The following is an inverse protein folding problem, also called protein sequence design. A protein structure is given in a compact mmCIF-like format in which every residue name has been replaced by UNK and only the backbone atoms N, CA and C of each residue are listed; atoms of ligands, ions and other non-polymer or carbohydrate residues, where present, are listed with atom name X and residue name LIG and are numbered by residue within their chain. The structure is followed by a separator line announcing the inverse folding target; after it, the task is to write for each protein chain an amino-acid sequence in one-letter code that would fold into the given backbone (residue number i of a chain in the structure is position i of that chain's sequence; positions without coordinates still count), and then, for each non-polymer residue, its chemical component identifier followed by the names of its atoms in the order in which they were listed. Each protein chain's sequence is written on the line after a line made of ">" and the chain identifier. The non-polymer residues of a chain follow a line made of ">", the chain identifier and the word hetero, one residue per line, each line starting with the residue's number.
data_IF_782093788739
#
_entry.id   IF_782093788739
#
_cell.length_a   1.000
_cell.length_b   1.000
_cell.length_c   1.000
_cell.angle_alpha   90.00
_cell.angle_beta   90.00
_cell.angle_gamma   90.00
#
_symmetry.space_group_name_H-M   'P 1'
#
loop_
_entity.id
_entity.type
_entity.pdbx_description
1 polymer ?
#
# COMPACT_ATOMS: atom_id res chain seq x y z
N UNK A 1 -24.15 26.14 34.01
CA UNK A 1 -24.54 25.01 32.56
C UNK A 1 -26.49 24.93 33.43
N UNK A 2 -27.49 25.79 32.50
CA UNK A 2 -28.66 24.89 32.63
C UNK A 2 -29.61 23.79 33.00
N UNK A 3 -30.04 23.35 33.62
CA UNK A 3 -31.08 21.97 33.30
C UNK A 3 -30.96 21.81 32.02
N UNK A 4 -32.06 22.66 31.12
CA UNK A 4 -31.96 22.33 29.68
C UNK A 4 -30.73 22.22 29.04
N UNK A 5 -29.84 22.37 28.93
CA UNK A 5 -28.56 22.69 28.21
C UNK A 5 -28.15 21.10 28.44
N UNK A 6 -28.36 20.55 29.33
CA UNK A 6 -27.72 19.17 29.82
C UNK A 6 -28.76 18.30 29.23
N UNK A 7 -29.77 18.58 29.21
CA UNK A 7 -30.80 17.99 28.86
C UNK A 7 -30.74 17.82 27.16
N UNK A 8 -30.89 18.57 26.77
CA UNK A 8 -30.34 18.89 25.14
C UNK A 8 -29.04 18.32 24.45
N UNK A 9 -27.92 17.84 25.76
CA UNK A 9 -26.70 17.45 25.39
C UNK A 9 -26.62 15.58 25.25
N UNK A 10 -27.96 15.57 26.42
CA UNK A 10 -27.95 14.29 26.43
C UNK A 10 -29.18 13.01 25.23
N UNK A 11 -29.87 14.35 25.10
CA UNK A 11 -30.58 13.85 23.87
C UNK A 11 -30.01 13.96 22.54
N UNK A 12 -28.80 14.65 22.17
CA UNK A 12 -28.20 14.58 20.95
C UNK A 12 -27.03 13.43 21.17
N UNK A 13 -26.80 12.81 22.46
CA UNK A 13 -25.60 11.58 22.74
C UNK A 13 -26.83 10.54 22.45
N UNK A 14 -28.13 10.57 22.69
CA UNK A 14 -28.84 9.36 22.77
C UNK A 14 -29.27 9.14 20.95
N UNK A 15 -29.45 10.66 20.42
CA UNK A 15 -29.73 10.10 18.98
C UNK A 15 -28.41 9.77 18.47
N UNK A 16 -27.55 10.02 18.78
CA UNK A 16 -25.87 9.98 18.15
C UNK A 16 -25.39 8.58 18.17
N UNK A 17 -25.89 7.14 18.96
CA UNK A 17 -25.47 6.26 19.48
C UNK A 17 -27.13 5.69 19.11
N UNK A 18 -27.78 5.98 18.85
CA UNK A 18 -29.16 5.07 18.23
C UNK A 18 -28.48 5.12 16.58
N UNK A 19 -28.18 6.11 15.61
CA UNK A 19 -27.20 5.85 14.37
C UNK A 19 -26.45 4.98 14.58
N UNK A 20 -25.29 4.86 15.58
CA UNK A 20 -24.38 4.20 15.59
C UNK A 20 -24.59 2.89 15.75
N UNK A 21 -25.21 2.24 16.48
CA UNK A 21 -25.91 1.29 16.82
C UNK A 21 -27.07 0.68 15.64
N UNK A 22 -27.57 1.14 14.45
CA UNK A 22 -28.18 0.98 13.69
C UNK A 22 -26.92 0.16 12.65
N UNK A 23 -26.16 0.81 12.57
CA UNK A 23 -24.88 0.64 11.83
C UNK A 23 -23.58 -0.62 12.52
N UNK A 24 -24.31 -1.05 13.83
CA UNK A 24 -23.52 -1.91 14.34
C UNK A 24 -24.29 -3.42 14.34
N UNK A 25 -23.13 -4.32 13.54
CA UNK A 25 -24.07 -5.97 13.25
C UNK A 25 -23.81 -6.65 14.60
N UNK A 26 -23.55 -5.71 15.62
CA UNK A 26 -24.06 -6.70 16.99
C UNK A 26 -25.10 -5.71 17.83
N UNK A 27 -26.01 -5.53 17.19
CA UNK A 27 -26.75 -4.58 17.70
C UNK A 27 -27.94 -5.25 17.48
N UNK A 28 -28.84 -4.80 18.61
CA UNK A 28 -30.31 -5.75 17.94
C UNK A 28 -31.18 -4.63 17.18
N UNK A 29 -30.87 -3.36 16.85
CA UNK A 29 -31.11 -2.60 16.06
C UNK A 29 -30.99 -2.20 14.68
N UNK A 30 -29.92 -3.36 14.33
CA UNK A 30 -28.77 -3.28 13.01
C UNK A 30 -29.88 -2.79 11.86
N UNK A 31 -29.32 -2.99 10.95
CA UNK A 31 -29.68 -2.14 9.44
C UNK A 31 -28.48 -2.57 8.65
N UNK A 32 -29.08 -3.52 7.39
CA UNK A 32 -27.84 -3.80 6.37
C UNK A 32 -27.83 -2.05 5.63
N UNK A 33 -26.61 -1.97 5.54
CA UNK A 33 -26.45 -0.54 5.17
C UNK A 33 -26.02 -0.59 3.42
N UNK A 34 -27.16 -0.17 2.37
CA UNK A 34 -26.73 -0.22 1.10
C UNK A 34 -25.82 0.98 0.39
N UNK A 35 -24.26 0.37 0.33
CA UNK A 35 -23.48 1.76 -0.22
C UNK A 35 -23.62 1.40 -1.69
N UNK A 36 -23.73 2.62 -2.23
CA UNK A 36 -23.03 3.09 -3.75
C UNK A 36 -22.14 3.11 -3.72
N UNK A 37 -21.48 2.18 -5.00
CA UNK A 37 -19.31 1.46 -5.26
C UNK A 37 -19.36 3.16 -6.45
N UNK A 38 -20.52 3.34 -6.73
CA UNK A 38 -20.09 4.63 -7.70
C UNK A 38 -19.66 6.43 -6.92
N UNK A 39 -20.87 6.50 -5.72
CA UNK A 39 -20.09 7.76 -5.01
C UNK A 39 -18.91 8.11 -4.64
N UNK A 40 -18.08 9.07 -4.31
CA UNK A 40 -17.36 9.57 -4.42
C UNK A 40 -16.26 9.47 -3.01
N UNK A 41 -17.60 9.31 -2.02
CA UNK A 41 -17.20 9.18 -0.63
C UNK A 41 -17.59 7.49 -0.49
N UNK A 42 -17.22 7.16 -1.65
CA UNK A 42 -17.51 5.15 -1.17
C UNK A 42 -15.51 4.65 -0.99
N UNK A 43 -15.53 3.85 0.12
CA UNK A 43 -14.67 3.64 1.01
C UNK A 43 -14.06 4.60 1.56
N UNK A 44 -14.25 5.84 1.79
CA UNK A 44 -13.49 7.02 2.14
C UNK A 44 -14.36 7.03 3.78
N UNK A 45 -12.77 7.36 4.66
CA UNK A 45 -13.97 7.91 6.06
C UNK A 45 -14.27 8.95 6.21
N UNK A 46 -15.63 9.25 6.80
CA UNK A 46 -16.34 10.07 7.09
C UNK A 46 -15.76 11.77 7.23
N UNK A 47 -16.50 12.11 7.02
CA UNK A 47 -15.64 13.78 6.75
C UNK A 47 -15.21 14.43 8.29
N UNK A 48 -14.54 15.09 8.39
CA UNK A 48 -14.17 15.10 9.85
C UNK A 48 -14.07 14.27 10.88
N UNK A 49 -13.59 12.99 10.28
CA UNK A 49 -13.57 11.99 11.52
C UNK A 49 -12.07 11.75 12.29
N UNK A 50 -11.89 11.32 13.08
CA UNK A 50 -10.50 11.02 13.70
C UNK A 50 -9.78 9.94 12.74
N UNK A 51 -10.73 9.31 12.23
CA UNK A 51 -10.30 8.34 11.15
C UNK A 51 -9.43 9.18 9.61
N UNK A 52 -10.16 10.27 9.35
CA UNK A 52 -9.31 11.05 8.20
C UNK A 52 -8.29 11.63 8.92
N UNK A 53 -8.62 12.64 10.09
CA UNK A 53 -7.45 13.07 10.41
C UNK A 53 -5.99 12.41 11.11
N UNK A 54 -6.46 11.22 10.90
CA UNK A 54 -4.79 9.76 10.79
C UNK A 54 -4.45 9.93 9.78
N UNK A 55 -4.90 9.54 8.43
CA UNK A 55 -4.96 9.45 7.29
C UNK A 55 -4.40 10.64 7.08
N UNK A 56 -4.68 11.87 7.15
CA UNK A 56 -3.85 13.44 6.22
C UNK A 56 -2.63 12.83 7.69
N UNK A 57 -2.84 12.92 8.35
CA UNK A 57 -0.88 12.67 9.29
C UNK A 57 -0.52 11.99 8.77
N UNK A 58 -0.69 10.64 8.47
CA UNK A 58 -0.17 9.13 7.89
C UNK A 58 0.22 10.03 6.51
N UNK A 59 -0.03 10.51 5.30
CA UNK A 59 -0.20 10.80 4.19
C UNK A 59 0.88 11.65 4.61
N UNK A 60 1.19 13.30 5.15
CA UNK A 60 2.06 14.18 5.91
C UNK A 60 3.56 13.62 5.95
N UNK A 61 3.34 12.14 6.98
CA UNK A 61 4.67 11.50 7.10
C UNK A 61 5.08 11.26 6.19
N UNK A 62 4.60 10.41 5.03
CA UNK A 62 4.91 9.82 4.01
C UNK A 62 5.32 10.63 3.04
N UNK A 63 4.92 11.77 2.94
CA UNK A 63 5.54 13.07 2.09
C UNK A 63 7.45 13.12 2.85
N UNK A 64 7.04 13.57 3.70
CA UNK A 64 8.70 13.62 4.47
C UNK A 64 9.88 12.30 3.85
N UNK A 65 9.13 11.15 4.73
CA UNK A 65 10.32 10.43 4.12
C UNK A 65 10.35 10.09 2.91
N UNK A 66 9.63 10.30 1.68
CA UNK A 66 10.13 10.49 0.48
C UNK A 66 10.76 11.49 -0.08
N UNK A 67 10.92 12.80 1.07
CA UNK A 67 11.89 13.80 0.75
C UNK A 67 13.38 13.80 1.13
N UNK A 68 13.51 12.86 2.39
CA UNK A 68 14.30 12.40 3.05
C UNK A 68 14.55 11.41 2.39
N UNK A 69 14.11 10.36 1.32
CA UNK A 69 14.68 9.36 0.56
C UNK A 69 15.54 10.11 -0.67
N UNK A 70 15.19 11.00 -1.37
CA UNK A 70 15.36 11.68 -2.40
C UNK A 70 16.50 12.24 -1.80
N UNK A 71 16.82 13.31 -0.87
CA UNK A 71 17.80 14.22 -0.34
C UNK A 71 18.88 12.80 -0.14
N UNK A 72 18.92 11.77 0.45
CA UNK A 72 19.94 11.04 0.91
C UNK A 72 20.64 10.39 -0.72
N UNK A 73 19.18 10.18 -1.76
CA UNK A 73 19.93 9.25 -2.75
C UNK A 73 20.87 10.85 -3.45
N UNK A 74 20.70 11.94 -3.03
CA UNK A 74 21.38 13.09 -4.15
C UNK A 74 22.74 13.57 -3.26
N UNK A 75 22.78 13.05 -2.22
CA UNK A 75 24.06 12.98 -1.40
C UNK A 75 25.32 11.54 -2.05
N UNK A 76 24.45 10.55 -2.18
CA UNK A 76 25.40 9.16 -2.18
C UNK A 76 25.12 8.96 -4.14
N UNK A 77 24.53 10.02 -5.04
CA UNK A 77 24.68 9.43 -5.86
C UNK A 77 25.22 9.54 -7.29
N UNK A 78 25.46 9.04 -8.49
CA UNK A 78 26.92 9.25 -9.60
C UNK A 78 25.66 9.97 -10.33
N UNK A 79 26.12 10.61 -11.00
CA UNK A 79 26.18 11.23 -12.48
C UNK A 79 25.71 13.11 -12.44
N UNK A 80 25.21 13.64 -13.21
CA UNK A 80 25.06 15.08 -13.07
C UNK A 80 23.72 15.41 -13.09
N UNK A 81 22.96 16.21 -12.83
CA UNK A 81 21.76 17.18 -12.73
C UNK A 81 21.25 17.17 -14.20
N UNK A 82 19.94 16.99 -14.63
CA UNK A 82 18.98 16.67 -13.17
C UNK A 82 18.64 14.93 -12.96
N UNK A 83 19.36 14.23 -13.96
CA UNK A 83 18.88 12.68 -13.79
C UNK A 83 20.45 11.92 -12.72
N UNK A 84 20.41 12.24 -11.34
CA UNK A 84 21.13 11.56 -10.76
C UNK A 84 20.76 9.88 -10.65
N UNK A 85 21.40 9.09 -10.35
CA UNK A 85 21.77 7.66 -10.32
C UNK A 85 22.40 7.43 -9.16
N UNK A 86 21.77 5.84 -8.14
CA UNK A 86 22.37 5.45 -7.32
C UNK A 86 22.28 3.62 -7.70
N UNK A 87 23.14 2.88 -7.45
CA UNK A 87 23.05 1.04 -7.43
C UNK A 87 21.76 1.10 -5.95
N UNK A 88 20.72 0.48 -6.11
CA UNK A 88 20.24 -0.42 -5.03
C UNK A 88 21.24 -1.01 -3.69
N UNK A 89 22.22 -1.70 -4.14
CA UNK A 89 22.52 -2.31 -2.96
C UNK A 89 23.41 -1.60 -2.33
N UNK A 90 23.91 -0.22 -2.67
CA UNK A 90 24.67 0.81 -2.10
C UNK A 90 23.38 1.45 -1.35
N UNK A 91 22.56 1.97 -1.82
CA UNK A 91 21.45 2.68 -1.10
C UNK A 91 20.80 1.93 0.05
N UNK A 92 20.66 0.72 -0.13
CA UNK A 92 20.09 -0.37 0.87
C UNK A 92 20.96 -0.42 2.40
N UNK A 93 22.06 -0.21 2.16
CA UNK A 93 22.99 -0.77 3.07
C UNK A 93 23.47 0.64 3.85
N UNK A 94 23.04 2.09 3.05
CA UNK A 94 22.97 3.47 3.44
C UNK A 94 21.55 3.40 4.85
N UNK A 95 20.61 2.85 3.86
CA UNK A 95 19.56 3.44 4.54
C UNK A 95 18.96 2.54 5.73
N UNK A 96 19.42 1.20 5.53
CA UNK A 96 18.82 0.09 6.70
C UNK A 96 19.79 0.57 7.48
N UNK A 97 20.64 1.28 8.28
CA UNK A 97 21.47 2.23 9.23
C UNK A 97 20.04 3.62 9.66
N UNK A 98 19.02 3.55 9.26
CA UNK A 98 18.12 4.48 9.49
C UNK A 98 16.83 3.79 9.87
N UNK A 99 16.07 2.85 8.58
CA UNK A 99 14.85 2.31 8.47
C UNK A 99 14.89 1.04 7.83
N UNK A 100 13.68 0.14 7.85
CA UNK A 100 13.77 -0.81 7.22
C UNK A 100 12.78 -0.43 6.00
N UNK A 101 12.37 0.26 5.82
CA UNK A 101 11.01 0.76 4.92
C UNK A 101 11.96 0.82 3.28
N UNK A 102 13.20 1.15 3.05
CA UNK A 102 13.39 1.79 1.51
C UNK A 102 12.44 1.25 0.68
N UNK A 103 12.19 -0.53 0.29
CA UNK A 103 11.49 -0.90 -0.86
C UNK A 103 10.26 -0.13 -1.04
N UNK A 104 9.83 -0.29 -0.10
CA UNK A 104 8.16 0.52 0.38
C UNK A 104 8.57 2.04 -0.16
N UNK A 105 9.55 2.94 0.55
CA UNK A 105 9.63 4.05 -0.29
C UNK A 105 9.99 4.42 -1.58
N UNK A 106 10.79 3.14 -1.93
CA UNK A 106 10.55 3.78 -3.17
C UNK A 106 9.92 3.81 -4.33
N UNK A 107 8.67 2.15 -3.81
CA UNK A 107 7.57 1.90 -4.60
C UNK A 107 6.68 2.99 -4.46
N UNK A 108 6.66 3.31 -3.36
CA UNK A 108 5.61 4.73 -3.40
C UNK A 108 6.36 6.26 -3.98
N UNK A 109 7.44 6.50 -4.06
CA UNK A 109 8.15 7.29 -5.02
C UNK A 109 7.64 6.96 -6.46
N UNK A 110 7.93 6.33 -6.95
CA UNK A 110 7.74 5.27 -8.14
C UNK A 110 6.46 6.06 -8.42
N UNK A 111 5.23 5.92 -7.40
CA UNK A 111 3.89 5.76 -8.09
C UNK A 111 3.52 7.44 -7.95
N UNK A 112 3.92 8.39 -7.76
CA UNK A 112 4.00 9.74 -8.28
C UNK A 112 5.00 10.15 -9.12
N UNK A 113 6.08 9.37 -9.73
CA UNK A 113 7.19 9.47 -10.72
C UNK A 113 8.00 10.57 -10.55
N UNK A 114 8.42 9.98 -9.23
CA UNK A 114 9.77 10.91 -8.56
C UNK A 114 11.10 10.09 -9.18
N UNK A 115 11.15 8.85 -8.74
CA UNK A 115 11.57 7.68 -9.29
C UNK A 115 11.52 6.98 -10.18
N UNK A 116 12.43 6.18 -11.21
CA UNK A 116 12.57 4.97 -11.65
C UNK A 116 13.58 4.21 -11.87
N UNK A 117 12.98 3.06 -11.56
CA UNK A 117 14.01 1.66 -11.43
C UNK A 117 13.39 0.18 -11.68
N UNK A 118 14.28 -0.53 -12.66
CA UNK A 118 13.89 -1.36 -13.45
C UNK A 118 13.52 -2.92 -12.56
N UNK A 119 12.07 -3.81 -13.02
CA UNK A 119 11.51 -4.49 -12.65
C UNK A 119 10.37 -3.88 -11.10
N UNK A 120 9.11 -5.11 -10.98
CA UNK A 120 8.66 -4.60 -9.91
C UNK A 120 8.74 -4.52 -8.36
N UNK A 121 9.85 -4.97 -8.21
CA UNK A 121 9.96 -5.09 -7.20
C UNK A 121 11.78 -5.27 -6.86
N UNK A 122 12.88 -5.26 -5.90
CA UNK A 122 14.03 -5.29 -5.80
C UNK A 122 14.34 -5.54 -3.90
N UNK A 123 15.16 -6.55 -4.26
CA UNK A 123 15.58 -7.88 -3.61
C UNK A 123 17.01 -7.62 -3.32
N UNK A 124 17.25 -7.82 -1.76
CA UNK A 124 18.75 -7.58 -1.39
C UNK A 124 19.94 -8.94 -1.82
N UNK A 125 20.88 -8.40 -2.54
CA UNK A 125 21.88 -9.30 -2.96
C UNK A 125 21.86 -10.29 -4.59
N UNK A 126 19.76 -10.00 -4.51
CA UNK A 126 20.05 -10.14 -6.71
C UNK A 126 20.08 -8.64 -7.33
N UNK A 127 19.52 -7.84 -6.28
CA UNK A 127 18.79 -6.88 -7.37
C UNK A 127 20.22 -5.81 -7.04
N UNK A 128 21.37 -5.45 -6.39
CA UNK A 128 22.18 -4.97 -5.68
C UNK A 128 22.99 -3.84 -6.59
N UNK A 129 22.86 -4.48 -8.38
CA UNK A 129 23.33 -3.89 -9.39
C UNK A 129 22.21 -2.87 -9.97
N UNK A 130 21.33 -2.97 -9.40
CA UNK A 130 19.26 -1.80 -10.43
C UNK A 130 19.92 -0.59 -10.23
N UNK A 131 20.17 0.49 -11.31
CA UNK A 131 20.18 1.57 -10.98
C UNK A 131 18.78 2.29 -10.32
N UNK A 132 18.53 3.72 -9.33
CA UNK A 132 17.48 3.92 -9.09
C UNK A 132 17.84 5.30 -9.33
N UNK A 133 17.31 6.10 -10.15
CA UNK A 133 17.44 7.22 -11.12
C UNK A 133 16.47 8.27 -10.43
N UNK A 134 16.51 9.39 -10.18
CA UNK A 134 15.80 10.50 -9.88
C UNK A 134 15.74 11.22 -11.50
N UNK A 135 14.17 11.37 -11.34
CA UNK A 135 13.73 11.58 -12.58
C UNK A 135 13.70 13.76 -12.52
N UNK A 136 13.54 14.32 -11.08
CA UNK A 136 13.88 15.80 -10.76
C UNK A 136 15.33 16.05 -10.05
N UNK A 137 15.25 17.38 -10.15
CA UNK A 137 16.39 17.89 -9.31
C UNK A 137 15.74 18.08 -7.94
N UNK A 138 16.86 18.01 -6.88
CA UNK A 138 16.36 18.11 -5.13
C UNK A 138 15.39 19.48 -4.92
N UNK A 139 16.16 20.23 -5.99
CA UNK A 139 15.21 21.72 -5.71
C UNK A 139 14.27 21.78 -6.09
N UNK A 140 13.91 21.07 -7.40
CA UNK A 140 12.01 20.66 -8.06
C UNK A 140 11.51 20.19 -7.09
N UNK A 141 11.96 18.77 -6.67
CA UNK A 141 11.31 18.20 -5.42
C UNK A 141 11.02 19.00 -4.34
N UNK A 142 11.29 19.56 -3.94
CA UNK A 142 11.25 20.33 -2.67
C UNK A 142 10.32 21.28 -2.87
N UNK A 143 10.30 21.91 -4.21
CA UNK A 143 9.12 22.95 -4.93
C UNK A 143 8.19 22.45 -4.52
N UNK A 144 8.27 21.32 -5.78
CA UNK A 144 6.66 20.99 -6.12
C UNK A 144 6.51 19.98 -5.20
N UNK A 145 6.95 19.10 -4.45
CA UNK A 145 5.99 18.08 -3.37
C UNK A 145 5.23 18.78 -2.25
N UNK A 146 4.27 18.90 -2.59
CA UNK A 146 2.86 19.37 -1.75
C UNK A 146 2.42 17.98 -0.90
N UNK A 147 1.91 17.91 0.48
CA UNK A 147 0.76 17.26 0.79
C UNK A 147 -0.75 17.49 0.18
N UNK A 148 -1.17 17.05 -0.36
CA UNK A 148 -2.73 17.01 -1.14
C UNK A 148 -3.58 17.09 0.20
N UNK A 149 -3.63 16.67 1.43
CA UNK A 149 -4.27 16.69 2.57
C UNK A 149 -5.71 15.51 2.14
N UNK A 150 -5.45 14.33 1.13
CA UNK A 150 -6.03 13.84 0.74
C UNK A 150 -5.74 12.20 1.58
N UNK A 151 -6.42 11.42 2.12
CA UNK A 151 -6.00 10.01 3.02
C UNK A 151 -5.92 8.82 1.30
N UNK A 152 -6.01 9.49 -0.19
CA UNK A 152 -5.88 7.90 -1.21
C UNK A 152 -4.38 8.68 -2.34
N UNK A 153 -4.21 9.97 -1.96
CA UNK A 153 -3.15 10.56 -2.66
C UNK A 153 -2.88 11.46 -1.95
N UNK A 154 -1.83 11.03 -1.15
CA UNK A 154 -1.44 11.86 -0.12
C UNK A 154 -0.35 12.66 -0.34
N UNK A 155 0.77 12.52 -1.91
CA UNK A 155 1.33 13.52 -2.50
C UNK A 155 1.04 13.96 -4.06
N UNK A 156 0.97 15.13 -3.96
CA UNK A 156 0.48 16.10 -5.50
C UNK A 156 2.00 16.89 -5.79
N UNK A 157 1.98 16.43 -6.94
CA UNK A 157 3.63 17.18 -7.76
C UNK A 157 3.07 17.90 -8.77
N UNK A 158 3.40 19.28 -8.42
CA UNK A 158 2.74 20.50 -9.46
C UNK A 158 3.77 20.80 -10.40
N UNK A 159 3.38 20.86 -11.51
CA UNK A 159 4.51 21.40 -12.33
C UNK A 159 4.85 20.85 -13.75
N UNK A 160 5.91 21.39 -15.02
CA UNK A 160 6.11 20.69 -15.75
C UNK A 160 6.50 19.21 -16.41
N UNK A 161 6.45 17.58 -16.62
CA UNK A 161 6.61 16.63 -16.94
C UNK A 161 8.31 16.79 -16.31
N UNK A 162 8.85 15.67 -16.28
CA UNK A 162 10.55 15.27 -15.99
C UNK A 162 11.28 14.92 -17.09
N UNK A 163 12.05 15.86 -17.42
CA UNK A 163 13.19 15.61 -18.76
C UNK A 163 13.88 13.96 -18.49
N UNK A 164 12.93 13.62 -19.49
CA UNK A 164 13.60 11.69 -18.95
C UNK A 164 14.47 11.58 -19.92
N UNK A 165 15.41 10.67 -19.50
CA UNK A 165 16.64 10.26 -20.41
C UNK A 165 16.08 9.18 -21.48
N UNK A 166 16.89 9.16 -22.48
CA UNK A 166 16.14 7.99 -23.52
C UNK A 166 15.80 7.11 -23.18
N UNK A 167 16.59 6.28 -22.17
CA UNK A 167 16.53 5.09 -22.00
C UNK A 167 15.63 5.00 -21.15
N UNK A 168 15.84 5.52 -20.38
CA UNK A 168 13.63 5.31 -19.28
C UNK A 168 12.39 5.99 -20.58
N UNK A 169 12.81 6.19 -21.50
CA UNK A 169 11.37 6.55 -22.12
C UNK A 169 11.34 5.36 -22.49
N UNK A 170 12.51 4.60 -23.65
CA UNK A 170 12.03 3.74 -23.96
C UNK A 170 11.67 2.81 -23.05
N UNK A 171 12.40 2.18 -21.41
CA UNK A 171 11.80 1.48 -20.78
C UNK A 171 10.53 1.86 -19.98
N UNK A 172 9.88 2.86 -19.91
CA UNK A 172 8.24 3.33 -19.61
C UNK A 172 7.68 2.65 -20.84
N UNK A 173 7.97 3.65 -21.92
CA UNK A 173 6.81 2.72 -23.20
C UNK A 173 7.27 0.99 -23.28
N UNK A 174 8.23 0.58 -23.15
CA UNK A 174 8.43 -1.26 -22.63
C UNK A 174 7.11 -1.39 -21.58
N UNK A 175 7.53 -1.10 -20.21
CA UNK A 175 6.34 -1.33 -19.29
C UNK A 175 4.87 -0.65 -19.52
N UNK A 176 4.46 0.26 -20.24
CA UNK A 176 3.55 0.56 -20.70
C UNK A 176 2.78 -0.88 -21.75
N UNK A 177 3.66 -0.60 -22.56
CA UNK A 177 3.03 -1.67 -23.49
C UNK A 177 2.77 -3.26 -23.39
N UNK A 178 3.86 -3.59 -22.41
CA UNK A 178 3.45 -4.59 -21.53
C UNK A 178 2.43 -4.70 -20.45
N UNK A 179 2.28 -3.59 -19.95
CA UNK A 179 1.31 -3.78 -18.68
C UNK A 179 -0.03 -3.44 -19.99
N UNK A 180 -0.23 -2.75 -20.81
CA UNK A 180 -1.47 -2.99 -21.95
C UNK A 180 -1.79 -4.76 -22.12
N UNK A 181 -0.63 -5.06 -22.96
CA UNK A 181 -0.77 -6.68 -23.10
C UNK A 181 -1.42 -7.51 -21.79
N UNK A 182 -0.97 -6.62 -20.73
CA UNK A 182 -1.50 -7.80 -19.54
C UNK A 182 -2.89 -7.25 -19.09
N UNK A 183 -3.41 -6.34 -19.30
CA UNK A 183 -4.08 -5.31 -19.58
C UNK A 183 -5.50 -6.49 -20.01
N UNK A 184 -4.95 -6.49 -21.46
CA UNK A 184 -5.84 -7.13 -22.73
C UNK A 184 -5.93 -8.63 -22.24
N UNK A 185 -4.90 -9.63 -21.96
CA UNK A 185 -4.63 -10.81 -21.28
C UNK A 185 -5.86 -11.48 -20.06
N UNK A 186 -5.70 -10.42 -19.46
CA UNK A 186 -6.34 -10.61 -18.05
C UNK A 186 -8.31 -10.36 -18.15
N UNK A 187 -8.10 -9.29 -19.02
CA UNK A 187 -9.72 -9.12 -19.49
C UNK A 187 -10.12 -9.96 -20.15
N UNK A 188 -9.02 -11.29 -21.23
CA UNK A 188 -9.87 -11.78 -21.88
C UNK A 188 -9.92 -13.28 -21.11
N UNK A 189 -8.62 -13.37 -20.09
CA UNK A 189 -9.11 -14.25 -18.84
C UNK A 189 -10.46 -14.04 -18.07
N UNK A 190 -10.64 -12.84 -18.03
CA UNK A 190 -11.95 -12.67 -16.88
C UNK A 190 -12.99 -12.62 -17.85
N UNK A 191 -12.94 -12.73 -19.12
CA UNK A 191 -14.15 -12.86 -19.92
C UNK A 191 -14.49 -14.08 -20.14
N UNK A 192 -13.16 -14.80 -20.95
CA UNK A 192 -12.96 -16.70 -20.81
C UNK A 192 -14.26 -17.07 -19.19
N UNK A 193 -13.51 -16.47 -18.16
CA UNK A 193 -14.24 -17.06 -16.65
C UNK A 193 -15.43 -16.79 -17.00
N UNK A 194 -16.06 -15.43 -17.31
CA UNK A 194 -17.23 -15.43 -17.55
C UNK A 194 -18.59 -15.91 -18.19
N UNK A 195 -17.45 -16.40 -19.29
CA UNK A 195 -18.32 -17.09 -20.75
C UNK A 195 -18.27 -18.30 -20.43
N UNK A 196 -17.41 -19.57 -19.36
CA UNK A 196 -18.09 -20.20 -18.92
C UNK A 196 -19.09 -20.47 -17.81
N UNK A 197 -20.52 -20.62 -18.47
CA UNK A 197 -21.84 -20.93 -17.65
C UNK A 197 -21.15 -22.09 -16.97
N UNK A 198 -21.25 -22.00 -15.61
CA UNK A 198 -21.57 -22.77 -15.23
C UNK A 198 -20.48 -22.93 -13.92
N UNK A 199 -21.20 -22.22 -12.87
CA UNK A 199 -20.55 -22.60 -11.53
C UNK A 199 -20.54 -24.38 -10.95
N UNK A 200 -18.71 -23.99 -10.79
CA UNK A 200 -18.30 -25.71 -10.64
C UNK A 200 -19.55 -26.31 -9.47
N UNK A 201 -20.32 -27.46 -9.89
CA UNK A 201 -21.44 -28.38 -8.86
C UNK A 201 -20.44 -28.16 -7.28
N UNK A 202 -21.11 -27.57 -6.80
CA UNK A 202 -20.33 -27.89 -5.41
C UNK A 202 -20.47 -29.59 -5.34
N UNK A 203 -19.39 -29.89 -5.21
CA UNK A 203 -19.03 -31.69 -4.58
C UNK A 203 -19.74 -31.13 -3.50
N UNK A 204 -20.58 -31.79 -3.08
CA UNK A 204 -21.35 -32.51 -1.80
C UNK A 204 -19.39 -33.03 -1.30
N UNK A 205 -19.59 -32.86 0.40
CA UNK A 205 -18.55 -33.39 1.07
C UNK A 205 -18.66 -34.71 0.80
N UNK A 206 -17.90 -35.41 -0.09
CA UNK A 206 -17.76 -37.10 0.06
C UNK A 206 -18.28 -37.72 1.28
N UNK A 207 -19.37 -38.83 1.58
CA UNK A 207 -19.65 -39.00 2.85
C UNK A 207 -18.13 -39.88 2.65
N UNK A 208 -17.50 -40.04 4.26
CA UNK A 208 -16.30 -40.74 4.81
C UNK A 208 -16.87 -41.90 4.68
N UNK A 209 -15.82 -42.87 3.39
CA UNK A 209 -16.10 -44.18 3.26
C UNK A 209 -15.32 -44.56 4.59
N UNK A 210 -15.98 -45.28 5.41
CA UNK A 210 -15.90 -45.91 6.21
C UNK A 210 -14.56 -47.11 6.30
N UNK A 211 -13.63 -47.23 5.38
CA UNK A 211 -12.62 -47.90 5.15
C UNK A 211 -11.55 -47.67 5.11
N UNK A 212 -11.11 -46.71 5.18
CA UNK A 212 -10.01 -45.78 4.95
C UNK A 212 -8.72 -46.09 6.55
N UNK A 213 -7.84 -46.92 6.46
CA UNK A 213 -7.24 -46.89 7.94
C UNK A 213 -6.15 -45.00 7.95
N UNK A 214 -6.53 -44.93 9.26
CA UNK A 214 -5.86 -43.53 9.78
C UNK A 214 -4.21 -44.01 9.78
N UNK A 215 -3.56 -42.82 9.17
CA UNK A 215 -2.19 -42.91 8.92
C UNK A 215 -1.71 -43.17 10.24
N UNK A 216 -0.86 -43.73 10.93
CA UNK A 216 0.03 -43.88 12.18
C UNK A 216 0.44 -42.47 12.55
N UNK A 217 0.40 -42.20 13.95
CA UNK A 217 0.77 -40.61 14.53
C UNK A 217 2.44 -40.34 14.62
N UNK A 218 2.88 -39.44 13.96
CA UNK A 218 3.86 -39.05 14.04
C UNK A 218 4.59 -39.37 15.46
N UNK A 219 6.04 -39.88 15.99
CA UNK A 219 6.77 -40.09 17.08
C UNK A 219 7.08 -38.50 17.52
N UNK A 220 6.18 -38.47 18.65
CA UNK A 220 6.39 -37.21 19.99
C UNK A 220 8.16 -37.09 19.79
N UNK A 221 8.18 -36.06 19.36
CA UNK A 221 9.77 -35.10 19.54
C UNK A 221 9.29 -34.58 20.76
N UNK A 222 9.74 -34.90 22.01
CA UNK A 222 10.22 -34.12 22.96
C UNK A 222 11.46 -33.92 23.34
N UNK A 223 11.58 -32.56 22.95
CA UNK A 223 12.42 -31.57 23.21
C UNK A 223 13.02 -31.40 24.22
N UNK A 224 13.64 -31.83 24.61
CA UNK A 224 14.95 -32.31 25.91
C UNK A 224 15.21 -30.50 25.60
N UNK A 225 14.58 -29.30 26.66
CA UNK A 225 15.29 -28.26 27.13
C UNK A 225 16.58 -27.98 27.66
N UNK A 226 17.81 -28.27 27.37
CA UNK A 226 18.99 -28.34 27.87
C UNK A 226 19.16 -27.40 28.55
N UNK A 227 19.39 -26.49 29.81
CA UNK A 227 19.67 -25.50 30.65
C UNK A 227 20.88 -25.14 30.68
N UNK A 228 20.83 -23.43 30.04
CA UNK A 228 22.46 -22.69 30.27
C UNK A 228 23.49 -22.83 31.23
N UNK A 229 24.46 -23.25 31.30
CA UNK A 229 25.34 -22.93 31.89
C UNK A 229 25.44 -20.95 31.99
N UNK A 230 25.71 -20.71 33.67
CA UNK A 230 25.91 -19.17 34.62
C UNK A 230 27.72 -19.34 34.53
N UNK A 231 28.06 -18.57 34.00
CA UNK A 231 29.32 -17.62 34.14
C UNK A 231 29.51 -16.06 33.37
#
# INVERSE_FOLDING_TARGET
>A
MSARDTISRLNQVAAANEEKLKKNPFSDTYSLQNFDTAAKDYGRPSSGSKTEARGVRAGIHVCREILYLCELIDQNAEGHEPNRWIKFGKLFTIYSYYSDKLVGMLIRARKYGLLHFEGEMLYQRQDDNKNITMLYSLSDIRERMKASGDPKNCVVIEGPPPVLPPDILAAKEAEEAAAKQRRMSGAAGFAAISASKGAPERRDRRSLDPAVPLPAAPPSFCMAFAPKPEE
#
